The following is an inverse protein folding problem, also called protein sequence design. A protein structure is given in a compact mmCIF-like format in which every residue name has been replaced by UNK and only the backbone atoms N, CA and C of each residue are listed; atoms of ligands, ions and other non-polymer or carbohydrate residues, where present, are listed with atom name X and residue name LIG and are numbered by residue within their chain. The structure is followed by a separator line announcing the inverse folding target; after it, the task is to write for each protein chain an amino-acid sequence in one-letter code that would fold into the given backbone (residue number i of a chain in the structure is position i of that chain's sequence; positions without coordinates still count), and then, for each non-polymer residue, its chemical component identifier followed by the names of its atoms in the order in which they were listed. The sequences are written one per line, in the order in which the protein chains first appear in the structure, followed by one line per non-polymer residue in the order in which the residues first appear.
data_IF_182515794260
#
_entry.id   IF_182515794260
#
_cell.length_a   1.000
_cell.length_b   1.000
_cell.length_c   1.000
_cell.angle_alpha   90.00
_cell.angle_beta   90.00
_cell.angle_gamma   90.00
#
_symmetry.space_group_name_H-M   'P 1'
#
loop_
_entity.id
_entity.type
_entity.pdbx_description
1 polymer ?
#
# COMPACT_ATOMS: atom_id res chain seq x y z
N UNK A 1 22.40 22.85 -15.49
CA UNK A 1 22.27 22.58 -13.75
C UNK A 1 20.96 21.68 -13.90
N UNK A 2 21.11 20.43 -14.02
CA UNK A 2 20.44 19.30 -14.05
C UNK A 2 19.57 19.49 -12.74
N UNK A 3 18.21 19.96 -12.45
CA UNK A 3 17.75 20.20 -11.19
C UNK A 3 17.35 18.69 -11.01
N UNK A 4 17.08 17.98 -9.91
CA UNK A 4 16.89 16.62 -9.26
C UNK A 4 15.21 16.68 -9.01
N UNK A 5 14.52 16.33 -9.52
CA UNK A 5 13.21 16.05 -9.12
C UNK A 5 12.69 15.94 -7.72
N UNK A 6 13.52 14.95 -6.94
CA UNK A 6 13.80 15.26 -5.92
C UNK A 6 13.53 16.10 -4.48
N UNK A 7 14.43 17.39 -5.34
CA UNK A 7 14.44 18.27 -4.78
C UNK A 7 13.17 19.57 -4.77
N UNK A 8 12.24 19.06 -5.50
CA UNK A 8 11.41 20.30 -5.98
C UNK A 8 9.60 19.41 -5.73
N UNK A 9 9.65 18.85 -4.85
CA UNK A 9 8.37 18.19 -3.65
C UNK A 9 7.32 19.29 -3.66
N UNK A 10 7.66 20.04 -3.36
CA UNK A 10 6.73 21.55 -2.82
C UNK A 10 6.59 22.78 -3.46
N UNK A 11 5.98 23.21 -3.68
CA UNK A 11 6.27 25.00 -4.57
C UNK A 11 7.09 25.78 -4.01
N UNK A 12 7.21 27.04 -3.54
CA UNK A 12 8.09 27.57 -3.86
C UNK A 12 7.38 28.83 -2.83
N UNK A 13 6.14 28.81 -3.09
CA UNK A 13 5.57 29.89 -3.09
C UNK A 13 4.50 29.94 -1.66
N UNK A 14 3.59 28.66 -1.97
CA UNK A 14 2.75 28.23 -0.74
C UNK A 14 3.71 27.32 -0.22
N UNK A 15 4.34 25.80 -0.41
CA UNK A 15 4.98 25.28 0.07
C UNK A 15 3.62 23.69 -0.14
N UNK A 16 2.75 23.80 -1.10
CA UNK A 16 1.94 22.82 -1.85
C UNK A 16 2.61 21.77 -2.32
N UNK A 17 2.18 20.87 -2.33
CA UNK A 17 2.93 19.70 -2.97
C UNK A 17 2.97 19.77 -4.60
N UNK A 18 3.73 19.21 -5.57
CA UNK A 18 3.61 19.22 -6.81
C UNK A 18 3.26 18.01 -7.30
N UNK A 19 4.16 17.40 -6.33
CA UNK A 19 4.00 15.49 -7.19
C UNK A 19 3.28 14.83 -5.91
N UNK A 20 2.59 14.20 -6.92
CA UNK A 20 1.32 13.11 -6.22
C UNK A 20 0.78 12.09 -7.44
N UNK A 21 0.21 10.98 -6.77
CA UNK A 21 -0.36 9.73 -7.60
C UNK A 21 -1.66 10.79 -8.42
N UNK A 22 -1.40 10.13 -9.58
CA UNK A 22 -2.99 10.83 -10.13
C UNK A 22 -3.88 9.12 -10.93
N UNK A 23 -5.39 9.97 -10.97
CA UNK A 23 -5.91 9.17 -11.28
C UNK A 23 -6.10 7.60 -11.48
N UNK A 24 -5.74 6.73 -12.08
CA UNK A 24 -5.65 4.93 -11.18
C UNK A 24 -5.32 4.71 -10.28
N UNK A 25 -4.43 5.37 -9.94
CA UNK A 25 -3.43 5.03 -8.40
C UNK A 25 -4.23 5.48 -7.60
N UNK A 26 -4.91 6.52 -7.68
CA UNK A 26 -5.85 7.38 -6.55
C UNK A 26 -6.98 5.61 -6.29
N UNK A 27 -7.50 5.45 -7.80
CA UNK A 27 -8.89 4.71 -7.56
C UNK A 27 -8.23 3.17 -7.23
N UNK A 28 -7.02 2.64 -7.35
CA UNK A 28 -6.52 1.41 -6.60
C UNK A 28 -6.02 1.45 -5.67
N UNK A 29 -5.45 2.59 -4.76
CA UNK A 29 -5.58 2.99 -3.38
C UNK A 29 -6.70 2.78 -2.80
N UNK A 30 -7.44 3.62 -3.07
CA UNK A 30 -9.22 2.95 -2.78
C UNK A 30 -9.20 1.28 -2.59
N UNK A 31 -9.30 0.93 -3.57
CA UNK A 31 -9.95 -0.59 -3.85
C UNK A 31 -8.80 -1.16 -3.15
N UNK A 32 -7.52 -1.32 -2.63
CA UNK A 32 -6.67 -1.84 -2.15
C UNK A 32 -6.99 -1.60 -0.58
N UNK A 33 -7.48 -0.53 -0.35
CA UNK A 33 -7.64 -0.03 1.17
C UNK A 33 -8.64 0.01 1.94
N UNK A 34 -9.77 -0.44 1.10
CA UNK A 34 -11.05 -1.13 1.12
C UNK A 34 -11.43 -1.98 2.92
N UNK A 35 -12.52 -1.86 3.24
CA UNK A 35 -12.53 -2.70 4.59
C UNK A 35 -13.37 -3.70 3.71
N UNK A 36 -13.14 -4.95 4.36
CA UNK A 36 -13.74 -6.51 3.78
C UNK A 36 -12.67 -7.06 3.03
N UNK A 37 -11.58 -6.02 1.93
CA UNK A 37 -10.88 -6.35 1.03
C UNK A 37 -9.47 -7.37 1.46
N UNK A 38 -9.57 -8.32 1.72
CA UNK A 38 -8.67 -9.14 2.35
C UNK A 38 -7.47 -10.51 1.12
N UNK A 39 -6.53 -10.27 1.51
CA UNK A 39 -5.29 -11.50 0.73
C UNK A 39 -5.22 -12.34 1.05
N UNK A 40 -4.77 -13.19 0.30
CA UNK A 40 -4.02 -14.68 1.47
C UNK A 40 -2.77 -14.43 1.03
N UNK A 41 -1.89 -15.12 1.71
CA UNK A 41 -0.63 -15.36 1.81
C UNK A 41 0.49 -15.95 0.99
N UNK A 42 -0.50 -17.20 -0.24
CA UNK A 42 -0.17 -17.09 -1.24
C UNK A 42 -0.76 -17.39 -2.59
N UNK A 43 -0.45 -17.35 -3.75
CA UNK A 43 -1.19 -17.42 -4.79
C UNK A 43 -2.03 -18.35 -5.13
N UNK A 44 -3.41 -19.35 -4.51
CA UNK A 44 -4.38 -20.34 -4.89
C UNK A 44 -4.03 -20.27 -6.26
N UNK A 45 -3.33 -20.92 -7.14
CA UNK A 45 -3.65 -21.23 -8.37
C UNK A 45 -5.27 -21.16 -8.41
N UNK A 46 -5.80 -21.01 -9.60
CA UNK A 46 -7.56 -21.04 -9.59
C UNK A 46 -7.96 -22.39 -9.40
N UNK A 47 -9.08 -22.18 -9.00
CA UNK A 47 -9.98 -23.28 -8.65
C UNK A 47 -11.81 -22.39 -8.56
N UNK A 48 -12.05 -21.19 -8.74
CA UNK A 48 -13.33 -21.15 -8.72
C UNK A 48 -13.28 -19.86 -9.52
N UNK A 49 -13.66 -19.93 -11.21
CA UNK A 49 -13.56 -18.85 -11.77
C UNK A 49 -15.37 -18.09 -11.72
N UNK A 50 -15.49 -17.53 -10.70
CA UNK A 50 -16.74 -17.20 -10.50
C UNK A 50 -16.57 -15.49 -9.35
N UNK A 51 -15.18 -15.12 -9.64
CA UNK A 51 -15.05 -13.93 -8.78
C UNK A 51 -13.97 -13.60 -9.60
N UNK A 52 -14.38 -12.73 -10.60
CA UNK A 52 -13.21 -12.25 -11.55
C UNK A 52 -12.81 -10.78 -10.76
N UNK A 53 -12.07 -11.08 -9.42
CA UNK A 53 -10.71 -10.14 -9.13
C UNK A 53 -9.69 -9.83 -9.21
N UNK A 54 -8.55 -8.86 -9.27
CA UNK A 54 -7.12 -8.96 -9.01
C UNK A 54 -6.89 -9.91 -7.39
N UNK A 55 -6.68 -11.34 -7.47
CA UNK A 55 -6.10 -11.57 -6.26
C UNK A 55 -4.86 -12.08 -6.04
N UNK A 56 -3.47 -10.69 -5.99
CA UNK A 56 -2.43 -11.30 -6.15
C UNK A 56 -2.21 -11.36 -4.57
N UNK A 57 -1.41 -12.22 -4.01
CA UNK A 57 -1.42 -13.02 -2.74
C UNK A 57 -0.39 -11.42 -1.97
N UNK A 58 -0.99 -11.46 -0.60
CA UNK A 58 -0.17 -10.05 -0.05
C UNK A 58 1.66 -10.11 -0.16
N UNK A 59 2.23 -11.06 0.00
CA UNK A 59 3.55 -11.41 -0.36
C UNK A 59 3.75 -10.63 -2.05
N UNK A 60 3.45 -11.32 -2.55
CA UNK A 60 3.65 -10.71 -4.11
C UNK A 60 3.38 -9.22 -4.67
N UNK A 61 2.26 -8.76 -3.61
CA UNK A 61 2.51 -7.32 -3.26
C UNK A 61 3.04 -6.24 -2.76
N UNK A 62 3.56 -7.11 -1.67
CA UNK A 62 4.82 -6.23 -0.86
C UNK A 62 6.35 -6.18 -1.27
N UNK A 63 6.53 -7.26 -2.08
CA UNK A 63 7.75 -7.76 -2.85
C UNK A 63 7.45 -7.22 -4.07
N UNK A 64 6.52 -6.39 -4.23
CA UNK A 64 6.56 -5.59 -6.09
C UNK A 64 7.00 -3.94 -5.31
N UNK A 65 5.82 -3.95 -4.48
CA UNK A 65 6.12 -2.28 -4.34
C UNK A 65 7.74 -1.89 -3.26
N UNK A 66 8.29 -3.23 -2.67
CA UNK A 66 9.64 -3.02 -2.34
C UNK A 66 10.69 -3.18 -3.14
N UNK A 67 10.30 -3.64 -4.72
CA UNK A 67 11.59 -3.85 -5.65
C UNK A 67 12.59 -3.47 -5.64
N UNK A 68 12.81 -2.24 -5.31
CA UNK A 68 14.31 -1.37 -4.83
C UNK A 68 14.93 -1.77 -3.64
N UNK A 69 14.04 -2.15 -2.73
CA UNK A 69 14.83 -2.74 -1.73
C UNK A 69 15.81 -3.14 -1.61
N UNK A 70 17.40 -3.10 -0.76
CA UNK A 70 17.81 -4.08 -0.54
C UNK A 70 17.93 -4.43 0.74
N UNK A 71 17.80 -6.08 1.21
CA UNK A 71 17.93 -6.53 2.66
C UNK A 71 16.63 -7.34 2.61
N UNK A 72 16.55 -7.76 4.01
CA UNK A 72 15.52 -8.60 4.19
C UNK A 72 13.91 -7.90 4.60
N UNK A 73 13.17 -8.41 4.48
CA UNK A 73 11.74 -7.44 4.45
C UNK A 73 10.84 -7.86 5.65
N UNK A 74 10.83 -6.86 6.66
CA UNK A 74 9.73 -7.82 7.47
C UNK A 74 8.39 -7.41 7.05
N UNK A 75 7.35 -8.72 7.55
CA UNK A 75 6.26 -8.73 7.22
C UNK A 75 5.43 -8.95 8.79
N UNK A 76 4.16 -8.23 8.26
CA UNK A 76 2.83 -8.11 9.30
C UNK A 76 2.32 -9.69 9.84
N UNK A 77 2.28 -9.75 11.12
CA UNK A 77 1.42 -10.67 10.90
C UNK A 77 0.02 -10.44 9.98
N UNK A 78 -0.52 -11.92 9.90
CA UNK A 78 -2.28 -11.49 9.37
C UNK A 78 -3.35 -11.19 10.07
N UNK A 79 -3.96 -9.90 9.87
CA UNK A 79 -4.89 -10.10 10.34
C UNK A 79 -6.55 -11.02 10.90
N UNK A 80 -6.64 -12.23 10.14
CA UNK A 80 -7.17 -13.45 10.35
C UNK A 80 -6.49 -14.45 10.16
N UNK A 81 -6.28 -15.41 11.37
CA UNK A 81 -5.35 -16.55 11.20
C UNK A 81 -6.08 -17.95 10.57
N UNK A 82 -7.94 -18.08 11.01
CA UNK A 82 -8.74 -19.24 11.22
C UNK A 82 -9.83 -18.40 10.11
N UNK A 83 -10.51 -19.59 9.41
CA UNK A 83 -10.18 -20.34 8.85
C UNK A 83 -9.12 -20.43 7.67
N UNK A 84 -8.62 -19.16 7.26
CA UNK A 84 -7.12 -18.98 6.32
C UNK A 84 -6.76 -17.72 7.32
N UNK A 85 -5.29 -17.65 6.54
CA UNK A 85 -4.48 -16.63 6.70
C UNK A 85 -4.57 -15.68 5.93
N UNK A 86 -5.11 -14.69 6.21
CA UNK A 86 -5.18 -13.74 5.27
C UNK A 86 -4.85 -11.96 5.63
N UNK A 87 -4.73 -11.47 5.28
CA UNK A 87 -4.01 -9.87 5.37
C UNK A 87 -5.49 -8.91 4.89
N UNK A 88 -4.97 -7.58 5.56
CA UNK A 88 -5.70 -6.66 4.67
C UNK A 88 -5.38 -5.72 3.64
N UNK A 89 -5.75 -4.90 2.93
CA UNK A 89 -4.79 -4.11 2.26
C UNK A 89 -4.21 -2.70 2.79
N UNK A 90 -4.71 -2.35 4.14
CA UNK A 90 -4.28 -1.62 5.23
C UNK A 90 -3.02 -2.19 5.67
N UNK A 91 -3.18 -3.36 5.71
CA UNK A 91 -1.34 -4.21 6.35
C UNK A 91 -0.82 -4.20 5.03
N UNK A 92 -0.97 -4.29 3.59
CA UNK A 92 0.17 -4.10 2.41
C UNK A 92 0.55 -2.86 3.17
N UNK A 93 0.25 -1.93 2.74
CA UNK A 93 0.58 -0.68 2.85
C UNK A 93 1.08 -0.36 4.49
N UNK A 94 0.34 -0.71 5.49
CA UNK A 94 1.97 -0.32 6.52
C UNK A 94 3.02 -1.50 6.23
N UNK A 95 3.29 -2.23 5.94
CA UNK A 95 4.04 -3.18 5.44
C UNK A 95 4.95 -2.53 4.45
N UNK A 96 4.88 -2.06 3.32
CA UNK A 96 5.55 -0.85 2.49
C UNK A 96 5.89 0.05 3.04
N UNK A 97 5.17 0.61 3.82
CA UNK A 97 5.70 1.83 4.74
C UNK A 97 6.87 1.73 5.80
N UNK A 98 6.65 0.32 6.48
CA UNK A 98 7.58 0.04 7.80
C UNK A 98 9.10 -0.33 7.24
N UNK A 99 8.75 -0.76 5.70
CA UNK A 99 10.11 -1.61 5.09
C UNK A 99 10.87 -0.24 4.48
N UNK A 100 9.92 0.82 4.36
CA UNK A 100 10.52 1.87 3.39
C UNK A 100 11.66 3.19 4.51
N UNK A 101 11.35 3.01 5.80
CA UNK A 101 11.52 4.17 6.61
C UNK A 101 13.20 3.61 6.83
N UNK A 102 13.90 3.98 7.42
CA UNK A 102 15.55 3.89 7.26
C UNK A 102 15.78 3.52 8.24
N UNK A 103 16.62 2.43 9.02
CA UNK A 103 17.04 1.96 10.43
C UNK A 103 17.60 3.01 11.39
N UNK A 104 17.04 2.67 12.11
CA UNK A 104 16.96 3.94 13.95
C UNK A 104 15.88 5.08 13.54
N UNK A 105 15.33 4.96 12.40
CA UNK A 105 13.71 6.21 12.39
C UNK A 105 12.61 5.79 12.70
N UNK A 106 11.61 6.46 14.11
CA UNK A 106 10.98 6.20 14.15
C UNK A 106 9.28 6.28 12.89
N UNK A 107 8.58 5.35 13.34
CA UNK A 107 7.39 5.42 12.39
C UNK A 107 6.74 6.46 12.23
N UNK A 108 5.76 6.70 11.63
CA UNK A 108 5.17 7.90 11.62
C UNK A 108 3.60 8.00 12.45
N UNK A 109 3.60 9.13 12.96
CA UNK A 109 2.09 9.15 13.43
C UNK A 109 1.31 10.48 12.76
N UNK A 110 0.26 9.99 12.08
CA UNK A 110 -0.31 10.86 10.71
C UNK A 110 -1.94 10.65 11.31
N UNK A 111 -2.68 11.56 11.57
CA UNK A 111 -4.17 11.73 11.30
C UNK A 111 -4.46 12.54 9.88
N UNK A 112 -5.80 11.91 9.63
CA UNK A 112 -5.83 12.71 8.46
C UNK A 112 -7.36 12.16 7.81
N UNK A 113 -7.89 13.11 6.85
CA UNK A 113 -9.29 12.95 6.49
C UNK A 113 -8.98 12.56 5.16
N UNK A 114 -10.41 11.57 4.90
CA UNK A 114 -10.26 11.14 3.47
C UNK A 114 -11.56 12.07 2.09
N UNK A 115 -11.34 12.07 1.31
CA UNK A 115 -12.29 13.04 0.83
C UNK A 115 -13.35 12.27 0.49
N UNK A 116 -13.87 10.99 0.14
CA UNK A 116 -14.64 10.07 -0.19
C UNK A 116 -15.56 9.46 1.11
N UNK A 117 -16.32 9.94 1.84
CA UNK A 117 -16.89 9.24 3.11
C UNK A 117 -17.02 7.58 2.43
N UNK A 118 -17.16 7.16 3.98
CA UNK A 118 -17.59 6.12 4.28
C UNK A 118 -19.00 5.39 4.44
N UNK A 119 -19.74 6.43 3.37
CA UNK A 119 -21.22 5.65 2.95
C UNK A 119 -21.10 5.41 1.81
N UNK A 120 -20.23 5.49 0.81
CA UNK A 120 -20.61 5.55 0.03
C UNK A 120 -19.70 4.49 -0.85
N UNK A 121 -18.90 3.71 0.13
CA UNK A 121 -17.95 2.78 -0.52
C UNK A 121 -18.29 1.42 0.63
#
# INVERSE_FOLDING_TARGET
ISVNVNCQYVVPKDGTPLSGLIQDHVISGVRLSLRGVFFDSHRRVETDSMTGGFREGYQQLVYQGLSNKRGDIELLPPAILKPARLWSGKQVLSTIILNTIPTGKYPINLTGTAKISSKVL
#
